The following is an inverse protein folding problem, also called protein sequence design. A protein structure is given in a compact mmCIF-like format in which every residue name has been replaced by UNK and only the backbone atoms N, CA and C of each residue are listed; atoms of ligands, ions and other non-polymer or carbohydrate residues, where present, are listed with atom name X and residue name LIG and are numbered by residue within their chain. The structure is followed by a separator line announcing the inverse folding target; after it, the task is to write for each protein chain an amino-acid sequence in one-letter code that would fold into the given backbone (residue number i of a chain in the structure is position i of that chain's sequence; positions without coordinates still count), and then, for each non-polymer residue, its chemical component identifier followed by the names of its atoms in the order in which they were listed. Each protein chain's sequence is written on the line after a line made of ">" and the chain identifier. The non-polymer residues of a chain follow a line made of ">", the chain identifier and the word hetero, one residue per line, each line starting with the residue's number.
data_IF_155622739278
#
_entry.id   IF_155622739278
#
_cell.length_a   1.000
_cell.length_b   1.000
_cell.length_c   1.000
_cell.angle_alpha   90.00
_cell.angle_beta   90.00
_cell.angle_gamma   90.00
#
_symmetry.space_group_name_H-M   'P 1'
#
loop_
_entity.id
_entity.type
_entity.pdbx_description
1 polymer ?
#
# COMPACT_ATOMS: atom_id res chain seq x y z
N UNK A 1 74.99 -33.47 4.14
CA UNK A 1 74.72 -33.13 2.45
C UNK A 1 73.73 -34.30 2.15
N UNK A 2 72.28 -33.52 1.86
CA UNK A 2 71.98 -32.77 0.40
C UNK A 2 71.47 -33.85 -0.29
N UNK A 3 70.46 -33.45 -1.04
CA UNK A 3 70.31 -34.19 -2.25
C UNK A 3 68.78 -35.48 -1.59
N UNK A 4 67.49 -34.87 -1.46
CA UNK A 4 66.39 -34.86 -2.82
C UNK A 4 66.38 -35.80 -4.12
N UNK A 5 65.32 -36.45 -3.40
CA UNK A 5 64.24 -36.78 -4.17
C UNK A 5 62.91 -37.24 -3.73
N UNK A 6 62.49 -36.50 -3.61
CA UNK A 6 60.68 -36.68 -4.45
C UNK A 6 59.73 -37.85 -4.55
N UNK A 7 58.51 -37.15 -4.34
CA UNK A 7 57.36 -38.98 -4.47
C UNK A 7 57.01 -38.78 -2.99
N UNK A 8 55.98 -38.54 -2.30
CA UNK A 8 54.77 -38.37 -3.05
C UNK A 8 53.90 -38.21 -1.81
N UNK A 9 53.96 -35.91 -1.66
CA UNK A 9 52.69 -35.66 -1.14
C UNK A 9 51.49 -35.68 -1.81
N UNK A 10 51.16 -36.55 -2.53
CA UNK A 10 49.78 -36.26 -3.47
C UNK A 10 48.86 -37.86 -2.85
N UNK A 11 48.08 -37.51 -2.29
CA UNK A 11 46.44 -37.79 -1.84
C UNK A 11 46.06 -37.83 -0.61
N UNK A 12 45.45 -36.30 -0.80
CA UNK A 12 44.73 -35.59 0.44
C UNK A 12 43.92 -34.39 0.29
N UNK A 13 43.42 -34.42 -1.02
CA UNK A 13 42.05 -32.86 -0.85
C UNK A 13 41.62 -32.85 -2.29
N UNK A 14 41.06 -33.82 -2.41
CA UNK A 14 39.76 -33.79 -3.83
C UNK A 14 38.25 -33.96 -3.09
N UNK A 15 37.95 -33.42 -2.70
CA UNK A 15 36.64 -33.25 -2.68
C UNK A 15 35.98 -31.86 -2.18
N UNK A 16 36.09 -31.38 -3.72
CA UNK A 16 35.16 -29.94 -3.58
C UNK A 16 34.07 -30.79 -4.76
N UNK A 17 33.32 -31.55 -4.37
CA UNK A 17 31.73 -32.07 -5.35
C UNK A 17 31.46 -30.50 -5.85
N UNK A 18 31.77 -29.83 -6.70
CA UNK A 18 31.33 -29.35 -7.38
C UNK A 18 29.60 -29.03 -7.51
N UNK A 19 29.06 -28.80 -6.98
CA UNK A 19 27.44 -28.86 -6.83
C UNK A 19 26.96 -27.98 -8.24
N UNK A 20 26.42 -28.82 -8.93
CA UNK A 20 25.93 -28.54 -10.84
C UNK A 20 24.92 -28.02 -10.52
N UNK A 21 25.19 -26.21 -10.59
CA UNK A 21 24.54 -25.18 -10.43
C UNK A 21 23.33 -25.58 -11.15
N UNK A 22 23.53 -26.04 -12.30
CA UNK A 22 22.84 -26.29 -13.58
C UNK A 22 21.60 -27.75 -13.32
N UNK A 23 21.68 -28.05 -12.42
CA UNK A 23 20.41 -29.33 -11.85
C UNK A 23 19.60 -28.83 -10.87
N UNK A 24 19.49 -27.06 -10.78
CA UNK A 24 18.42 -26.52 -9.87
C UNK A 24 17.62 -26.35 -10.95
N UNK A 25 16.60 -27.05 -11.54
CA UNK A 25 15.17 -26.64 -11.69
C UNK A 25 13.99 -26.26 -10.85
N UNK A 26 13.48 -24.95 -11.06
CA UNK A 26 12.14 -24.87 -9.92
C UNK A 26 11.17 -25.87 -10.96
N UNK A 27 10.33 -26.16 -10.22
CA UNK A 27 8.98 -27.33 -10.93
C UNK A 27 8.49 -26.22 -11.75
N UNK A 28 7.90 -25.94 -12.47
CA UNK A 28 7.11 -25.72 -14.10
C UNK A 28 5.71 -25.41 -12.94
N UNK A 29 5.82 -23.98 -12.68
CA UNK A 29 4.30 -23.34 -12.26
C UNK A 29 3.07 -23.10 -13.01
N UNK A 30 2.23 -24.35 -13.56
CA UNK A 30 1.08 -23.72 -14.37
C UNK A 30 0.76 -22.09 -13.36
N UNK A 31 0.64 -21.15 -13.89
CA UNK A 31 -0.59 -20.19 -14.08
C UNK A 31 -1.91 -19.77 -14.38
N UNK A 32 -2.51 -20.71 -13.01
CA UNK A 32 -4.58 -20.65 -13.54
C UNK A 32 -4.76 -19.31 -13.31
N UNK A 33 -4.90 -19.05 -14.41
CA UNK A 33 -6.06 -17.47 -14.14
C UNK A 33 -7.08 -17.83 -13.27
N UNK A 34 -7.04 -17.03 -12.02
CA UNK A 34 -8.28 -16.99 -11.09
C UNK A 34 -8.34 -15.56 -10.82
N UNK A 35 -9.55 -15.35 -11.58
CA UNK A 35 -9.90 -14.19 -11.06
C UNK A 35 -10.85 -13.92 -9.28
N UNK A 36 -10.16 -13.30 -8.61
CA UNK A 36 -10.36 -12.77 -7.58
C UNK A 36 -11.23 -12.01 -7.06
N UNK A 37 -12.63 -12.08 -6.38
CA UNK A 37 -13.28 -11.79 -6.49
C UNK A 37 -12.70 -10.17 -5.49
N UNK A 38 -13.51 -9.00 -6.16
CA UNK A 38 -12.75 -7.55 -5.80
C UNK A 38 -13.13 -7.37 -4.29
N UNK A 39 -14.41 -8.04 -3.50
CA UNK A 39 -14.92 -7.73 -2.56
C UNK A 39 -15.72 -6.17 -2.26
N UNK A 40 -15.74 -5.60 -3.87
CA UNK A 40 -16.19 -4.25 -3.59
C UNK A 40 -17.70 -4.38 -4.16
N UNK A 41 -18.43 -5.60 -4.40
CA UNK A 41 -19.46 -5.56 -5.25
C UNK A 41 -20.42 -4.59 -5.02
N UNK A 42 -20.29 -4.82 -3.50
CA UNK A 42 -22.01 -4.67 -2.84
C UNK A 42 -21.61 -3.04 -2.41
N UNK A 43 -20.82 -2.31 -3.01
CA UNK A 43 -20.36 -0.70 -3.01
C UNK A 43 -19.98 0.02 -4.22
N UNK A 44 -20.73 1.40 -4.13
CA UNK A 44 -20.72 2.29 -5.43
C UNK A 44 -19.66 3.37 -4.92
N UNK A 45 -18.93 3.58 -6.00
CA UNK A 45 -18.03 4.64 -5.72
C UNK A 45 -19.09 5.89 -5.68
N UNK A 46 -18.73 6.68 -5.10
CA UNK A 46 -19.25 8.25 -5.13
C UNK A 46 -18.56 9.55 -5.96
N UNK A 47 -17.42 8.93 -5.26
CA UNK A 47 -16.08 9.81 -5.47
C UNK A 47 -15.01 9.24 -5.85
N UNK A 48 -14.12 9.20 -7.19
CA UNK A 48 -13.00 8.98 -7.98
C UNK A 48 -12.06 9.87 -8.19
N UNK A 49 -10.68 10.29 -7.88
CA UNK A 49 -10.12 11.25 -8.62
C UNK A 49 -8.44 10.36 -7.46
N UNK A 50 -7.43 11.38 -8.59
CA UNK A 50 -5.86 10.85 -8.59
C UNK A 50 -4.99 11.79 -7.48
N UNK A 51 -5.07 11.00 -6.70
CA UNK A 51 -4.23 11.74 -5.48
C UNK A 51 -2.75 11.07 -5.05
N UNK A 52 -2.15 11.64 -4.29
CA UNK A 52 -0.71 11.74 -3.48
C UNK A 52 -1.24 11.45 -1.96
N UNK A 53 -0.90 10.28 -1.67
CA UNK A 53 -1.10 9.94 -0.09
C UNK A 53 0.03 10.52 0.72
N UNK A 54 0.21 10.47 2.08
CA UNK A 54 1.52 10.40 2.54
C UNK A 54 0.71 9.84 4.41
N UNK A 55 2.08 9.51 4.91
CA UNK A 55 1.56 8.77 6.22
C UNK A 55 2.79 9.63 7.71
N UNK A 56 2.39 10.04 8.46
CA UNK A 56 3.05 10.50 9.23
C UNK A 56 3.77 9.62 10.33
N UNK A 57 5.30 9.48 10.17
CA UNK A 57 5.97 8.30 11.08
C UNK A 57 7.23 9.47 11.14
N UNK A 58 7.76 8.75 12.65
CA UNK A 58 8.37 9.28 12.85
C UNK A 58 9.23 10.61 13.16
N UNK A 59 7.78 11.55 12.71
CA UNK A 59 8.01 13.59 13.12
C UNK A 59 8.39 13.35 11.57
N UNK A 60 7.80 12.55 10.84
CA UNK A 60 8.10 13.05 9.54
C UNK A 60 6.87 12.60 8.93
N UNK A 61 6.90 13.74 7.53
CA UNK A 61 5.43 12.91 6.20
C UNK A 61 6.68 12.20 5.27
N UNK A 62 5.87 10.66 5.46
CA UNK A 62 6.16 9.66 4.17
C UNK A 62 5.61 9.72 3.27
N UNK A 63 6.12 9.42 2.04
CA UNK A 63 5.31 9.14 0.75
C UNK A 63 4.48 7.50 1.04
N UNK A 64 3.30 7.48 0.65
CA UNK A 64 2.82 6.38 0.84
C UNK A 64 1.98 5.11 -0.17
N UNK A 65 1.61 6.47 -0.90
CA UNK A 65 0.86 6.10 -1.90
C UNK A 65 0.65 7.36 -3.58
N UNK A 66 0.91 6.90 -4.77
CA UNK A 66 0.87 7.90 -5.40
C UNK A 66 -0.75 6.98 -6.30
N UNK A 67 -1.98 7.10 -6.68
CA UNK A 67 -3.13 6.41 -7.30
C UNK A 67 -4.59 7.01 -7.20
N UNK A 68 -5.42 6.35 -7.14
CA UNK A 68 -6.71 6.76 -6.89
C UNK A 68 -7.52 6.77 -5.59
N UNK A 69 -7.84 7.59 -4.98
CA UNK A 69 -8.63 7.89 -4.05
C UNK A 69 -10.35 7.37 -4.43
N UNK A 70 -10.77 6.66 -3.61
CA UNK A 70 -12.15 6.49 -4.03
C UNK A 70 -13.11 6.42 -2.53
N UNK A 71 -14.54 6.89 -2.65
CA UNK A 71 -15.10 7.35 -1.50
C UNK A 71 -16.39 6.48 -2.05
N UNK A 72 -16.67 5.21 -0.96
CA UNK A 72 -17.09 4.21 -1.33
C UNK A 72 -18.91 4.17 -0.33
N UNK A 73 -19.59 3.86 -1.11
CA UNK A 73 -20.45 3.43 -0.18
C UNK A 73 -21.40 2.11 -0.27
N UNK A 74 -21.82 1.59 0.94
CA UNK A 74 -22.01 0.56 0.86
C UNK A 74 -23.57 0.20 0.44
N UNK A 75 -24.19 -0.25 -0.48
CA UNK A 75 -25.19 -0.33 -0.90
C UNK A 75 -26.46 -0.45 0.05
N UNK A 76 -25.97 -1.59 0.59
CA UNK A 76 -27.51 -2.04 2.22
C UNK A 76 -27.39 -0.93 3.54
N UNK A 77 -26.15 -1.24 3.96
CA UNK A 77 -25.65 -0.50 4.99
C UNK A 77 -26.09 1.30 5.09
N UNK A 78 -25.55 1.58 3.99
CA UNK A 78 -25.19 3.41 3.96
C UNK A 78 -23.90 3.59 4.39
N UNK A 79 -22.85 2.57 4.59
CA UNK A 79 -21.82 2.70 5.40
C UNK A 79 -20.92 3.36 4.66
N UNK A 80 -20.18 4.16 4.80
CA UNK A 80 -19.27 5.01 3.58
C UNK A 80 -17.45 4.23 4.20
N UNK A 81 -16.85 4.37 3.10
CA UNK A 81 -15.15 4.42 3.57
C UNK A 81 -14.51 5.04 2.39
N UNK A 82 -13.46 4.57 2.44
CA UNK A 82 -12.42 5.52 1.46
C UNK A 82 -11.40 4.53 1.61
N UNK A 83 -11.06 4.17 0.22
CA UNK A 83 -9.83 3.69 -0.38
C UNK A 83 -9.27 4.15 -1.18
N UNK A 84 -7.91 3.80 -0.85
CA UNK A 84 -6.55 4.70 -1.99
C UNK A 84 -6.01 3.42 -2.85
N UNK A 85 -5.74 2.88 -3.66
CA UNK A 85 -4.96 2.06 -4.55
C UNK A 85 -3.66 2.62 -5.50
N UNK A 86 -2.76 2.20 -4.77
CA UNK A 86 -1.45 2.52 -5.76
C UNK A 86 -1.72 2.09 -7.17
N UNK A 87 -1.28 3.81 -8.02
CA UNK A 87 -1.71 3.34 -9.53
C UNK A 87 -0.88 1.80 -10.14
N UNK A 88 0.33 1.62 -10.08
CA UNK A 88 1.00 0.22 -10.50
C UNK A 88 0.84 -0.88 -10.32
N UNK A 89 0.57 -0.77 -8.87
CA UNK A 89 0.61 -2.24 -8.02
C UNK A 89 -1.07 -3.04 -7.76
N UNK A 90 -1.80 -1.54 -8.28
CA UNK A 90 -3.21 -1.83 -7.47
C UNK A 90 -3.80 -2.02 -6.22
N UNK A 91 -2.62 -2.09 -5.03
CA UNK A 91 -2.54 -2.36 -3.72
C UNK A 91 -3.14 -1.52 -3.19
N UNK A 92 -4.08 -1.67 -2.04
CA UNK A 92 -4.67 -0.88 -1.34
C UNK A 92 -3.57 -0.25 -0.53
N UNK A 93 -3.34 1.01 -0.25
CA UNK A 93 -2.54 1.82 0.80
C UNK A 93 -3.54 2.53 1.78
N UNK A 94 -4.66 2.81 1.76
CA UNK A 94 -5.33 2.94 2.39
C UNK A 94 -7.03 2.71 2.74
N UNK A 95 -7.57 2.24 3.57
CA UNK A 95 -8.58 1.49 3.80
C UNK A 95 -9.60 1.39 4.70
N UNK A 96 -10.10 2.57 5.12
CA UNK A 96 -10.97 3.29 7.02
C UNK A 96 -12.22 4.14 6.27
N UNK A 97 -13.33 3.22 7.15
CA UNK A 97 -14.45 4.02 7.49
C UNK A 97 -14.06 5.55 7.49
N UNK A 98 -14.93 6.41 7.06
CA UNK A 98 -15.21 7.81 7.36
C UNK A 98 -15.64 8.34 8.74
N UNK A 99 -14.69 8.29 9.57
CA UNK A 99 -15.00 8.75 10.92
C UNK A 99 -15.74 9.70 10.88
N UNK A 100 -16.72 10.34 11.62
CA UNK A 100 -17.41 11.35 11.60
C UNK A 100 -17.00 12.33 12.82
N UNK A 101 -16.38 12.28 13.93
CA UNK A 101 -15.04 12.90 14.73
C UNK A 101 -13.62 13.00 13.89
N UNK A 102 -13.88 12.17 12.82
CA UNK A 102 -12.16 13.43 12.12
C UNK A 102 -12.84 14.15 11.15
N UNK A 103 -12.82 15.50 10.63
CA UNK A 103 -13.27 15.94 9.54
C UNK A 103 -11.61 16.37 9.05
N UNK A 104 -11.63 16.92 7.65
CA UNK A 104 -10.35 17.27 6.89
C UNK A 104 -10.07 18.70 7.29
N UNK A 105 -8.93 18.69 7.54
CA UNK A 105 -7.96 19.75 7.91
C UNK A 105 -6.93 20.60 7.28
N UNK A 106 -7.08 21.73 6.53
CA UNK A 106 -6.05 21.91 6.30
C UNK A 106 -4.52 22.18 7.02
N UNK A 107 -3.73 22.19 6.12
CA UNK A 107 -2.13 21.70 7.14
C UNK A 107 -1.71 23.63 7.04
N UNK A 108 -1.18 23.85 8.07
CA UNK A 108 -0.82 25.28 8.42
C UNK A 108 0.41 25.61 7.03
N UNK A 109 0.00 26.96 6.56
CA UNK A 109 1.02 27.45 5.65
C UNK A 109 0.25 26.89 4.09
N UNK A 110 -0.76 26.42 4.16
CA UNK A 110 -1.71 25.61 2.52
C UNK A 110 -2.21 26.88 1.57
N UNK A 111 -1.73 27.77 1.13
CA UNK A 111 -2.31 28.86 0.05
C UNK A 111 -2.92 28.44 -1.27
N UNK A 112 -2.27 26.44 -1.34
CA UNK A 112 -2.74 26.50 -2.49
C UNK A 112 -4.52 25.57 -2.21
N UNK A 113 -4.88 25.09 -1.49
CA UNK A 113 -6.24 24.39 -1.34
C UNK A 113 -6.21 23.10 -2.05
N UNK A 114 -5.31 22.40 -1.71
CA UNK A 114 -4.78 21.41 -2.71
C UNK A 114 -4.52 19.75 -1.81
N UNK A 115 -4.73 20.07 -0.94
CA UNK A 115 -4.11 19.15 0.68
C UNK A 115 -4.69 19.20 1.47
N UNK A 116 -5.12 18.07 2.16
CA UNK A 116 -5.98 17.79 3.67
C UNK A 116 -5.28 17.06 4.56
N UNK A 117 -4.98 17.33 5.82
CA UNK A 117 -4.77 16.27 7.30
C UNK A 117 -5.67 15.19 7.90
N UNK A 118 -6.32 14.54 8.25
CA UNK A 118 -7.30 14.19 8.65
C UNK A 118 -6.29 12.58 9.18
N UNK A 119 -6.97 12.14 10.42
CA UNK A 119 -6.78 10.63 10.98
C UNK A 119 -7.55 10.01 10.88
N UNK A 120 -7.18 8.64 10.35
CA UNK A 120 -7.95 7.60 10.35
C UNK A 120 -7.46 6.08 10.93
N UNK A 121 -8.20 5.32 11.53
CA UNK A 121 -8.52 3.80 12.07
C UNK A 121 -8.10 2.92 11.13
N UNK A 122 -6.81 2.61 9.92
CA UNK A 122 -6.57 2.23 8.69
C UNK A 122 -6.29 0.55 8.51
N UNK A 123 -6.86 0.10 7.55
CA UNK A 123 -7.15 -1.62 7.97
C UNK A 123 -5.93 -2.24 6.70
N UNK A 124 -5.50 -0.73 5.60
CA UNK A 124 -4.90 -1.49 4.39
C UNK A 124 -3.40 -2.55 4.96
N UNK A 125 -2.71 -2.33 5.78
CA UNK A 125 -2.31 -3.26 6.47
C UNK A 125 -2.36 -4.63 7.03
N UNK A 126 -4.03 -4.52 7.83
CA UNK A 126 -4.61 -5.19 8.19
C UNK A 126 -4.42 -7.09 8.20
N UNK A 127 -3.81 -6.93 6.90
CA UNK A 127 -3.67 -8.95 6.56
C UNK A 127 -2.00 -9.23 7.32
N UNK A 128 -1.53 -7.85 7.41
CA UNK A 128 -0.15 -8.09 8.35
C UNK A 128 0.24 -7.62 9.64
N UNK A 129 -0.78 -7.48 9.84
CA UNK A 129 -0.93 -6.47 11.39
C UNK A 129 -1.68 -7.17 12.40
N UNK A 130 -3.02 -8.18 11.78
CA UNK A 130 -4.18 -8.77 12.51
C UNK A 130 -4.90 -7.33 12.80
N UNK A 131 -4.98 -6.19 12.26
CA UNK A 131 -5.62 -5.61 13.30
C UNK A 131 -5.97 -3.73 12.58
N UNK A 132 -6.53 -2.62 12.82
CA UNK A 132 -6.55 -1.55 12.20
C UNK A 132 -5.31 -0.98 13.22
N UNK A 133 -4.54 0.34 12.39
CA UNK A 133 -3.85 1.23 13.04
C UNK A 133 -4.19 2.82 12.88
N UNK A 134 -3.97 3.02 13.94
CA UNK A 134 -4.56 4.66 13.99
C UNK A 134 -3.43 5.46 13.10
N UNK A 135 -4.14 6.07 12.08
CA UNK A 135 -2.93 6.36 11.28
C UNK A 135 -3.41 8.12 10.94
N UNK A 136 -2.33 8.73 11.13
CA UNK A 136 -2.60 10.11 10.52
C UNK A 136 -1.95 10.46 8.91
N UNK A 137 -2.83 11.06 8.22
CA UNK A 137 -2.73 10.79 6.45
C UNK A 137 -2.28 12.42 6.28
N UNK A 138 -1.50 12.54 5.22
CA UNK A 138 -1.94 13.80 4.45
C UNK A 138 -2.14 13.58 2.41
N UNK A 139 -3.60 13.73 2.24
CA UNK A 139 -3.77 13.83 0.91
C UNK A 139 -3.30 15.36 0.26
N UNK A 140 -2.87 14.79 -1.11
CA UNK A 140 -2.54 15.90 -1.93
C UNK A 140 -3.14 15.82 -3.55
N UNK A 141 -4.15 16.60 -4.27
CA UNK A 141 -4.61 16.93 -5.46
C UNK A 141 -3.96 17.48 -6.33
N UNK A 142 -4.12 17.02 -7.46
CA UNK A 142 -3.48 17.52 -8.61
C UNK A 142 -4.25 18.80 -8.83
N UNK A 143 -5.28 19.22 -8.59
CA UNK A 143 -6.02 20.69 -8.95
C UNK A 143 -6.76 20.62 -7.67
N UNK A 144 -7.03 22.32 -7.26
CA UNK A 144 -7.59 22.83 -6.04
C UNK A 144 -9.26 22.22 -6.37
N UNK A 145 -9.62 21.96 -7.76
CA UNK A 145 -11.18 21.47 -8.10
C UNK A 145 -11.65 20.27 -7.21
N UNK A 146 -10.41 19.29 -7.78
CA UNK A 146 -10.42 17.85 -7.34
C UNK A 146 -10.35 17.86 -5.80
N UNK A 147 -9.49 18.35 -5.25
CA UNK A 147 -9.59 18.64 -3.69
C UNK A 147 -10.82 18.97 -2.77
N UNK A 148 -11.17 20.42 -3.81
CA UNK A 148 -12.87 20.96 -3.52
C UNK A 148 -13.91 19.37 -3.04
N UNK A 149 -13.88 19.16 -4.53
CA UNK A 149 -15.15 17.87 -4.91
C UNK A 149 -14.30 16.97 -3.69
N UNK A 150 -13.17 16.22 -3.23
CA UNK A 150 -13.08 15.16 -2.52
C UNK A 150 -13.72 15.82 -1.07
N UNK A 151 -13.10 17.21 -0.66
CA UNK A 151 -13.68 17.49 0.74
C UNK A 151 -15.26 17.42 0.59
N UNK A 152 -15.93 17.87 -0.16
CA UNK A 152 -17.23 17.81 -0.16
C UNK A 152 -17.75 16.99 0.08
N UNK A 153 -17.15 15.72 -0.47
CA UNK A 153 -17.88 13.90 -0.71
C UNK A 153 -17.41 13.50 0.78
N UNK A 154 -15.91 14.09 0.81
CA UNK A 154 -15.77 13.02 2.52
C UNK A 154 -17.01 14.02 3.56
N UNK A 155 -17.02 15.09 3.32
CA UNK A 155 -17.95 16.18 4.75
C UNK A 155 -19.10 15.49 4.54
N UNK A 156 -19.26 15.12 3.24
CA UNK A 156 -21.29 14.02 2.96
C UNK A 156 -21.17 12.98 3.34
N UNK A 157 -20.18 12.49 3.29
CA UNK A 157 -19.25 10.96 4.22
C UNK A 157 -19.92 10.96 5.71
N UNK A 158 -19.54 11.99 6.42
CA UNK A 158 -19.34 12.12 7.42
C UNK A 158 -20.50 12.23 8.08
N UNK A 159 -21.94 12.83 7.11
CA UNK A 159 -22.81 12.82 7.81
C UNK A 159 -23.76 11.87 7.56
N UNK A 160 -23.57 10.91 6.80
CA UNK A 160 -24.33 9.96 6.29
C UNK A 160 -24.14 8.61 7.60
N UNK A 161 -22.37 8.47 7.96
CA UNK A 161 -21.93 7.84 9.30
C UNK A 161 -22.24 8.12 10.41
#
# INVERSE_FOLDING_TARGET
>A
SESRVMAAASTFFEDESAVDVTQFRLPEVELLEKALPSNEENEDAVFERICKLFRFREGEWKERAKGNVRIMKHKVTGAMRVIIREAASLYVRANHFVDPSSPLTVPDGDSTGKRFRFGAADFSDAALTGSHTMEQFLIFFRTAEDAAEFKEAHDAAREVN
#
